data_IF_705620131077
#
_entry.id   IF_705620131077
#
_cell.length_a   1.000
_cell.length_b   1.000
_cell.length_c   1.000
_cell.angle_alpha   90.00
_cell.angle_beta   90.00
_cell.angle_gamma   90.00
#
_symmetry.space_group_name_H-M   'P 1'
#
loop_
_entity.id
_entity.type
_entity.pdbx_description
1 polymer ?
#
# COMPACT_ATOMS: atom_id res chain seq x y z
N UNK A 1 8.53 -32.51 7.11
CA UNK A 1 7.74 -31.56 8.37
C UNK A 1 8.65 -30.13 7.24
N UNK A 2 10.42 -30.09 7.95
CA UNK A 2 11.11 -28.73 8.01
C UNK A 2 11.32 -28.46 6.28
N UNK A 3 11.32 -29.23 5.18
CA UNK A 3 11.29 -28.73 3.68
C UNK A 3 10.30 -27.88 3.33
N UNK A 4 8.77 -28.10 3.58
CA UNK A 4 7.48 -27.83 3.51
C UNK A 4 7.38 -26.04 4.25
N UNK A 5 8.30 -25.96 5.23
CA UNK A 5 8.12 -24.60 5.97
C UNK A 5 9.33 -23.91 5.37
N UNK A 6 10.30 -24.30 4.94
CA UNK A 6 11.28 -23.57 4.55
C UNK A 6 11.24 -23.08 2.78
N UNK A 7 9.73 -23.57 2.37
CA UNK A 7 9.55 -23.06 0.82
C UNK A 7 8.04 -22.47 1.20
N UNK A 8 7.58 -22.44 2.02
CA UNK A 8 6.20 -21.86 2.67
C UNK A 8 7.09 -20.69 2.88
N UNK A 9 7.99 -20.22 3.96
CA UNK A 9 8.86 -18.99 4.19
C UNK A 9 9.48 -17.89 3.09
N UNK A 10 10.01 -19.01 2.15
CA UNK A 10 10.53 -18.15 0.19
C UNK A 10 9.48 -17.52 -0.08
N UNK A 11 8.37 -18.47 -0.08
CA UNK A 11 7.51 -17.83 -0.63
C UNK A 11 6.63 -16.44 -0.34
N UNK A 12 6.54 -16.30 1.06
CA UNK A 12 6.00 -15.51 1.90
C UNK A 12 7.28 -14.06 1.84
N UNK A 13 8.37 -14.50 1.84
CA UNK A 13 9.83 -13.93 1.90
C UNK A 13 9.49 -13.13 0.29
N UNK A 14 9.11 -13.73 -0.51
CA UNK A 14 8.89 -13.19 -2.16
C UNK A 14 8.11 -11.92 -2.42
N UNK A 15 6.83 -12.70 -1.85
CA UNK A 15 5.40 -11.86 -1.97
C UNK A 15 6.08 -10.59 -1.33
N UNK A 16 6.10 -10.52 0.33
CA UNK A 16 6.56 -9.43 0.97
C UNK A 16 6.93 -8.29 0.08
N UNK A 17 8.56 -8.74 -0.24
CA UNK A 17 9.02 -8.29 -0.90
C UNK A 17 8.71 -7.80 -2.29
N UNK A 18 8.12 -7.80 -3.29
CA UNK A 18 7.27 -8.03 -4.36
C UNK A 18 6.29 -6.86 -4.36
N UNK A 19 5.21 -6.94 -2.67
CA UNK A 19 4.17 -6.09 -2.48
C UNK A 19 4.71 -4.88 -1.77
N UNK A 20 6.01 -4.75 -1.43
CA UNK A 20 6.59 -3.69 -0.28
C UNK A 20 7.21 -2.58 -1.10
N UNK A 21 7.70 -3.63 -2.45
CA UNK A 21 8.14 -2.83 -3.77
C UNK A 21 7.28 -1.79 -4.29
N UNK A 22 6.12 -2.75 -4.18
CA UNK A 22 5.16 -2.19 -5.27
C UNK A 22 4.21 -0.96 -4.35
N UNK A 23 4.37 -1.42 -2.96
CA UNK A 23 3.66 0.16 -1.81
C UNK A 23 5.02 0.99 -1.98
N UNK A 24 5.85 0.77 -1.72
CA UNK A 24 6.92 1.79 -1.68
C UNK A 24 6.66 3.17 -2.93
N UNK A 25 6.71 2.42 -4.05
CA UNK A 25 6.75 3.37 -5.49
C UNK A 25 5.03 3.61 -5.70
N UNK A 26 3.90 3.03 -4.79
CA UNK A 26 3.29 3.54 -5.02
C UNK A 26 2.81 4.65 -3.72
N UNK A 27 3.33 4.48 -2.75
CA UNK A 27 3.46 5.60 -1.10
C UNK A 27 3.81 6.84 -1.86
N UNK A 28 4.94 6.67 -2.93
CA UNK A 28 5.54 8.10 -2.98
C UNK A 28 5.13 9.28 -4.05
N UNK A 29 4.02 8.52 -4.92
CA UNK A 29 3.57 9.63 -5.67
C UNK A 29 1.77 10.36 -4.89
N UNK A 30 1.54 9.50 -3.90
CA UNK A 30 0.49 9.69 -2.88
C UNK A 30 0.68 10.86 -2.05
N UNK A 31 2.20 11.01 -1.61
CA UNK A 31 2.57 12.02 -0.81
C UNK A 31 2.75 13.56 -1.90
N UNK A 32 3.35 13.19 -2.92
CA UNK A 32 3.24 14.16 -3.79
C UNK A 32 1.72 15.31 -4.11
N UNK A 33 0.93 14.01 -3.97
CA UNK A 33 -0.31 14.26 -4.66
C UNK A 33 -1.16 14.80 -2.99
N UNK A 34 -0.63 14.43 -1.77
CA UNK A 34 -1.47 15.00 -0.71
C UNK A 34 -1.04 16.18 -0.45
N UNK A 35 0.53 16.59 -0.85
CA UNK A 35 0.97 17.96 -1.09
C UNK A 35 0.11 18.66 -1.71
N UNK A 36 0.14 18.78 -3.14
CA UNK A 36 -0.67 19.38 -3.83
C UNK A 36 -1.98 19.83 -3.47
N UNK A 37 -2.89 18.54 -3.13
CA UNK A 37 -4.11 18.79 -2.79
C UNK A 37 -4.08 19.98 -1.48
N UNK A 38 -3.28 19.76 -0.44
CA UNK A 38 -2.90 20.70 0.87
C UNK A 38 -2.90 21.96 -0.18
N UNK A 39 -1.81 22.09 -0.72
CA UNK A 39 -1.32 23.92 -1.06
C UNK A 39 -2.91 24.40 -2.00
N UNK A 40 -3.54 23.12 -2.84
CA UNK A 40 -4.48 24.01 -3.51
C UNK A 40 -5.42 24.50 -2.66
N UNK A 41 -5.83 23.56 -1.74
CA UNK A 41 -7.27 23.99 -0.79
C UNK A 41 -6.55 22.89 0.94
N UNK A 42 -6.25 23.95 1.52
CA UNK A 42 -6.10 22.90 3.06
C UNK A 42 -7.31 21.98 3.50
N UNK A 43 -8.70 22.57 3.28
CA UNK A 43 -9.78 21.39 3.79
C UNK A 43 -9.78 20.05 2.67
N UNK A 44 -9.07 20.31 1.02
CA UNK A 44 -9.30 18.96 0.56
C UNK A 44 -7.78 17.87 0.68
N UNK A 45 -6.76 19.11 1.29
CA UNK A 45 -5.50 18.25 1.94
C UNK A 45 -6.08 17.36 2.73
N UNK A 46 -6.24 18.12 3.83
CA UNK A 46 -6.95 17.08 5.12
C UNK A 46 -7.77 16.42 4.82
N UNK A 47 -8.96 16.54 4.14
CA UNK A 47 -9.56 15.12 3.66
C UNK A 47 -8.91 13.75 2.57
N UNK A 48 -7.63 14.29 1.54
CA UNK A 48 -7.25 13.27 1.26
C UNK A 48 -6.08 12.63 1.87
N UNK A 49 -5.49 13.36 2.81
CA UNK A 49 -4.23 12.81 4.06
C UNK A 49 -5.08 11.89 4.58
N UNK A 50 -6.42 12.02 5.26
CA UNK A 50 -7.30 11.34 6.13
C UNK A 50 -7.70 10.20 5.68
N UNK A 51 -8.04 9.89 3.60
CA UNK A 51 -8.34 9.20 3.23
C UNK A 51 -7.27 8.14 2.76
N UNK A 52 -5.88 8.58 2.24
CA UNK A 52 -4.75 7.74 2.57
C UNK A 52 -4.23 7.01 3.61
N UNK A 53 -4.60 7.69 4.57
CA UNK A 53 -4.34 6.87 6.11
C UNK A 53 -5.23 5.95 6.21
N UNK A 54 -6.48 6.20 6.20
CA UNK A 54 -7.65 5.06 6.18
C UNK A 54 -6.58 3.74 4.99
N UNK A 55 -6.42 3.78 3.92
CA UNK A 55 -6.02 2.74 3.03
C UNK A 55 -4.57 2.33 3.26
N UNK A 56 -3.73 2.83 4.06
CA UNK A 56 -2.41 2.59 4.43
C UNK A 56 -2.40 1.39 5.36
N UNK A 57 -3.74 1.60 6.01
CA UNK A 57 -3.25 0.52 7.12
C UNK A 57 -3.41 -1.08 6.85
N UNK A 58 -4.53 -1.37 5.93
CA UNK A 58 -4.48 -2.58 5.01
C UNK A 58 -2.96 -2.70 3.86
N UNK A 59 -2.64 -2.16 3.47
CA UNK A 59 -1.51 -2.14 2.76
C UNK A 59 -0.18 -1.86 3.81
N UNK A 60 -0.05 -1.70 5.01
CA UNK A 60 1.13 -2.02 5.76
C UNK A 60 1.04 -3.47 6.35
N UNK A 61 -0.22 -3.96 6.30
CA UNK A 61 -0.63 -4.99 7.08
C UNK A 61 -0.08 -6.12 5.96
N UNK A 62 -0.49 -5.76 4.44
CA UNK A 62 -0.11 -6.69 3.44
C UNK A 62 1.74 -6.62 3.25
N UNK A 63 2.37 -6.30 3.72
CA UNK A 63 3.65 -6.09 4.08
C UNK A 63 3.94 -6.44 4.98
N UNK A 64 3.46 -6.33 6.61
CA UNK A 64 3.90 -6.59 7.41
C UNK A 64 4.30 -8.48 8.18
N UNK A 65 2.59 -8.83 7.43
CA UNK A 65 2.12 -10.53 7.66
C UNK A 65 2.96 -10.86 7.24
N UNK A 66 3.41 -11.19 5.97
CA UNK A 66 4.18 -12.19 5.01
C UNK A 66 5.47 -11.90 5.38
N UNK A 67 6.67 -10.72 5.63
CA UNK A 67 7.94 -10.21 6.28
C UNK A 67 7.72 -10.74 7.39
N UNK A 68 6.62 -11.10 8.32
CA UNK A 68 6.72 -11.20 10.14
C UNK A 68 7.06 -13.02 9.53
N UNK A 69 6.13 -13.50 9.20
CA UNK A 69 5.80 -15.03 8.80
C UNK A 69 7.36 -15.72 7.88
N UNK A 70 8.04 -14.68 7.21
CA UNK A 70 9.09 -15.11 6.26
C UNK A 70 9.90 -15.37 7.39
N UNK A 71 10.30 -14.00 8.36
CA UNK A 71 11.07 -13.84 9.27
C UNK A 71 11.18 -14.29 10.31
N UNK A 72 10.19 -14.66 11.14
CA UNK A 72 9.73 -15.15 12.34
C UNK A 72 9.83 -13.95 13.29
N UNK A 73 9.58 -12.89 12.70
CA UNK A 73 9.73 -11.59 13.38
C UNK A 73 8.83 -10.29 13.39
N UNK A 74 7.88 -10.43 14.05
CA UNK A 74 6.80 -9.04 14.55
C UNK A 74 7.43 -8.14 14.17
N UNK A 75 8.17 -7.90 14.98
CA UNK A 75 9.47 -6.14 14.62
C UNK A 75 10.09 -5.77 13.74
N UNK A 76 10.15 -6.90 12.65
CA UNK A 76 10.75 -7.06 11.32
C UNK A 76 10.00 -6.42 10.11
N UNK A 77 8.38 -7.20 10.47
CA UNK A 77 7.79 -6.88 9.63
C UNK A 77 7.20 -5.57 9.91
N UNK A 78 7.18 -4.90 11.03
CA UNK A 78 6.29 -3.51 11.15
C UNK A 78 7.67 -2.82 10.40
N UNK A 79 8.43 -3.21 10.92
CA UNK A 79 9.81 -2.47 10.29
C UNK A 79 9.59 -2.28 8.03
N UNK A 80 9.57 -2.96 8.29
CA UNK A 80 9.35 -3.40 6.83
C UNK A 80 8.26 -2.29 6.00
N UNK A 81 7.27 -2.64 6.96
CA UNK A 81 6.04 -1.90 6.57
C UNK A 81 5.77 -0.50 6.68
N UNK A 82 6.51 0.04 7.87
CA UNK A 82 7.30 1.41 8.33
C UNK A 82 8.00 1.90 6.90
N UNK A 83 8.72 1.13 6.82
CA UNK A 83 9.98 1.31 5.75
C UNK A 83 9.39 1.66 4.09
N UNK A 84 8.07 0.73 3.84
CA UNK A 84 7.35 1.05 2.62
C UNK A 84 6.52 2.22 3.04
N UNK A 85 5.77 2.86 4.07
CA UNK A 85 4.94 3.64 4.26
C UNK A 85 5.98 5.21 4.40
N UNK A 86 6.76 5.10 4.83
CA UNK A 86 8.29 6.46 4.63
C UNK A 86 8.20 7.24 3.41
N UNK A 87 7.50 6.17 2.34
CA UNK A 87 7.88 6.60 0.61
C UNK A 87 6.91 7.82 0.74
N UNK A 88 5.48 7.64 1.35
CA UNK A 88 4.69 9.19 1.07
C UNK A 88 5.34 10.36 1.58
N UNK A 89 5.45 10.65 2.88
CA UNK A 89 6.19 11.72 3.26
C UNK A 89 7.78 12.08 2.51
N UNK A 90 8.21 11.02 2.53
CA UNK A 90 9.62 11.62 1.29
C UNK A 90 9.30 11.74 0.09
N UNK A 91 8.32 11.46 -0.84
CA UNK A 91 7.49 12.09 -1.40
C UNK A 91 6.92 13.44 -1.54
N UNK A 92 6.05 13.66 -0.51
CA UNK A 92 5.71 15.05 -0.15
C UNK A 92 7.07 16.22 -0.25
N UNK A 93 8.35 15.73 0.91
CA UNK A 93 9.35 16.46 0.59
C UNK A 93 9.94 16.50 -0.64
N UNK A 94 10.08 15.65 -1.59
CA UNK A 94 10.60 15.80 -2.52
C UNK A 94 10.29 16.96 -3.11
N UNK A 95 9.00 16.62 -4.04
CA UNK A 95 8.05 17.41 -4.36
C UNK A 95 7.93 19.26 -3.76
N UNK A 96 8.00 19.14 -2.39
CA UNK A 96 8.48 20.11 -1.79
C UNK A 96 9.59 21.08 -2.23
N UNK A 97 10.68 20.77 -2.34
CA UNK A 97 11.92 21.03 -2.22
C UNK A 97 12.63 20.92 -3.69
N UNK A 98 12.41 19.85 -4.28
CA UNK A 98 13.31 19.76 -5.39
C UNK A 98 12.57 19.95 -7.06
N UNK A 99 11.00 19.68 -7.01
CA UNK A 99 10.41 19.24 -8.11
C UNK A 99 8.94 19.84 -8.59
N UNK A 100 9.13 20.81 -8.12
CA UNK A 100 7.49 22.21 -8.21
C UNK A 100 7.00 22.12 -9.79
N UNK A 101 7.78 22.40 -10.32
CA UNK A 101 7.96 22.18 -11.62
C UNK A 101 7.44 21.79 -12.56
N UNK A 102 8.15 20.04 -12.64
CA UNK A 102 7.30 19.12 -12.78
C UNK A 102 6.53 18.49 -12.51
N UNK A 103 5.75 18.55 -11.11
CA UNK A 103 4.54 18.14 -11.18
C UNK A 103 3.40 18.69 -12.12
N UNK A 104 3.31 18.81 -13.31
CA UNK A 104 2.02 19.03 -13.86
C UNK A 104 0.84 18.15 -13.64
N UNK A 105 -0.21 18.58 -13.82
CA UNK A 105 -1.80 17.95 -13.45
C UNK A 105 -1.49 16.56 -14.20
N UNK A 106 -0.68 16.28 -15.38
CA UNK A 106 -0.78 15.49 -17.04
C UNK A 106 0.23 14.48 -16.26
N UNK A 107 1.22 14.74 -15.66
CA UNK A 107 2.51 13.79 -14.70
C UNK A 107 1.73 13.17 -13.45
N UNK A 108 1.06 14.07 -13.06
CA UNK A 108 -0.01 13.46 -11.74
C UNK A 108 -0.44 12.08 -11.89
N UNK A 109 -1.36 13.08 -12.84
CA UNK A 109 -2.59 11.67 -13.40
C UNK A 109 -1.89 10.36 -14.31
N UNK A 110 -1.14 10.79 -15.28
CA UNK A 110 0.03 9.46 -15.64
C UNK A 110 0.42 8.99 -14.56
N UNK A 111 0.87 9.09 -13.42
CA UNK A 111 2.02 8.77 -12.42
C UNK A 111 0.97 8.03 -11.63
N UNK A 112 -0.39 8.05 -11.46
CA UNK A 112 -1.55 7.85 -10.61
C UNK A 112 -1.96 6.86 -11.64
N UNK A 113 -2.28 6.52 -13.11
CA UNK A 113 -2.68 5.55 -13.49
C UNK A 113 -1.96 4.35 -13.55
N UNK A 114 -0.93 4.59 -13.98
CA UNK A 114 0.49 3.83 -13.83
C UNK A 114 0.78 3.22 -12.35
N UNK A 115 0.42 3.71 -11.19
CA UNK A 115 0.54 2.92 -10.09
C UNK A 115 -0.96 2.17 -9.93
N UNK A 116 -2.21 2.67 -10.21
CA UNK A 116 -2.64 1.81 -9.62
C UNK A 116 -2.86 0.66 -10.76
N UNK A 117 -2.34 0.56 -11.78
CA UNK A 117 -2.14 -0.58 -12.70
C UNK A 117 -1.25 -1.53 -11.99
N UNK A 118 0.24 -1.34 -11.35
CA UNK A 118 0.50 -1.76 -10.59
C UNK A 118 -0.01 -2.61 -9.43
N UNK A 119 -0.71 -2.09 -8.52
CA UNK A 119 -1.80 -2.01 -7.23
C UNK A 119 -2.50 -3.26 -8.11
N UNK A 120 -3.31 -3.48 -8.70
CA UNK A 120 -4.26 -3.81 -9.16
C UNK A 120 -3.59 -5.44 -9.92
N UNK A 121 -2.52 -5.31 -10.66
CA UNK A 121 -1.68 -6.24 -10.52
C UNK A 121 -1.02 -7.20 -9.38
N UNK A 122 -0.86 -6.33 -8.23
CA UNK A 122 -0.21 -7.01 -7.23
C UNK A 122 -1.73 -7.48 -6.26
N UNK A 123 -2.46 -6.76 -6.05
CA UNK A 123 -3.89 -7.44 -6.07
C UNK A 123 -4.31 -8.98 -6.29
N UNK A 124 -4.20 -8.90 -7.81
CA UNK A 124 -4.86 -10.58 -8.88
C UNK A 124 -3.95 -10.85 -8.60
N UNK A 125 -2.29 -10.79 -9.02
CA UNK A 125 -1.52 -11.62 -8.85
C UNK A 125 -0.83 -12.57 -7.73
N UNK A 126 -0.42 -11.67 -6.54
CA UNK A 126 -0.16 -12.03 -5.65
C UNK A 126 -1.03 -12.39 -4.03
N UNK A 127 -1.63 -11.06 -3.93
CA UNK A 127 -2.62 -11.29 -2.77
C UNK A 127 -4.03 -11.88 -2.69
N UNK A 128 -5.11 -11.85 -3.90
CA UNK A 128 -6.00 -12.56 -4.09
C UNK A 128 -5.19 -14.76 -4.11
N UNK A 129 -4.56 -14.48 -4.47
CA UNK A 129 -4.30 -16.27 -5.22
C UNK A 129 -3.89 -16.84 -3.33
N UNK A 130 -2.92 -15.58 -2.72
CA UNK A 130 -2.66 -16.41 -1.35
C UNK A 130 -4.12 -16.03 -0.36
N UNK A 131 -4.92 -15.24 -0.17
CA UNK A 131 -6.16 -14.94 0.50
C UNK A 131 -7.16 -15.82 0.13
N UNK A 132 -7.42 -16.17 -1.03
CA UNK A 132 -8.71 -17.17 -1.45
C UNK A 132 -7.96 -18.85 -1.38
N UNK A 133 -6.60 -19.19 -1.28
CA UNK A 133 -5.91 -20.03 -0.93
C UNK A 133 -7.20 -21.39 -0.43
N UNK A 134 -6.80 -22.71 -0.79
CA UNK A 134 -8.64 -23.52 -0.34
C UNK A 134 -8.32 -23.71 1.21
N UNK A 135 -6.64 -23.43 1.97
CA UNK A 135 -6.74 -23.85 3.75
C UNK A 135 -7.16 -22.16 3.86
N UNK A 136 -7.18 -21.20 3.35
CA UNK A 136 -7.70 -19.99 3.56
C UNK A 136 -8.78 -19.17 3.52
N UNK A 137 -9.75 -19.65 2.57
CA UNK A 137 -11.08 -19.38 1.62
C UNK A 137 -11.70 -18.83 2.59
N UNK A 138 -12.20 -18.95 3.52
CA UNK A 138 -13.17 -18.32 4.50
C UNK A 138 -12.94 -16.37 4.82
N UNK A 139 -11.61 -17.11 5.79
CA UNK A 139 -10.84 -15.73 6.35
C UNK A 139 -10.80 -15.03 5.16
N UNK A 140 -10.34 -15.28 3.88
CA UNK A 140 -9.82 -14.57 2.68
C UNK A 140 -10.94 -13.61 2.32
N UNK A 141 -12.04 -14.40 2.48
CA UNK A 141 -13.32 -13.90 1.55
C UNK A 141 -14.13 -12.66 2.09
N UNK A 142 -13.62 -12.88 3.47
CA UNK A 142 -13.74 -12.12 5.33
C UNK A 142 -13.29 -10.83 4.71
N UNK A 143 -11.84 -11.32 4.91
CA UNK A 143 -11.37 -10.28 4.89
C UNK A 143 -11.46 -9.31 3.63
N UNK A 144 -11.46 -9.70 2.45
CA UNK A 144 -11.53 -8.75 1.38
C UNK A 144 -13.14 -8.19 1.30
N UNK A 145 -14.23 -8.57 1.64
CA UNK A 145 -15.11 -7.87 1.98
C UNK A 145 -14.91 -7.10 2.96
N UNK A 146 -14.35 -7.18 4.14
CA UNK A 146 -14.16 -5.88 4.97
C UNK A 146 -13.20 -4.96 4.50
N UNK A 147 -12.32 -5.79 3.92
CA UNK A 147 -11.56 -4.45 3.25
C UNK A 147 -12.20 -3.22 2.13
N UNK A 148 -13.13 -3.86 1.34
CA UNK A 148 -14.09 -3.36 0.80
C UNK A 148 -14.69 -2.37 1.16
N UNK A 149 -15.34 -2.78 2.52
CA UNK A 149 -16.38 -2.15 3.06
C UNK A 149 -15.87 -0.61 3.97
N UNK A 150 -14.09 -1.13 4.26
CA UNK A 150 -13.53 -0.20 4.75
C UNK A 150 -13.71 0.96 4.02
N UNK A 151 -13.18 0.93 2.93
CA UNK A 151 -13.17 1.68 1.31
C UNK A 151 -14.01 2.44 1.24
N UNK A 152 -15.11 1.86 1.34
CA UNK A 152 -16.68 2.45 0.90
C UNK A 152 -16.97 3.59 2.29
N UNK A 153 -17.04 3.14 3.12
CA UNK A 153 -17.18 3.87 4.18
C UNK A 153 -16.28 5.42 4.38
N UNK A 154 -14.60 4.91 3.94
CA UNK A 154 -14.20 5.83 4.02
C UNK A 154 -14.54 6.93 2.78
N UNK A 155 -14.55 6.60 1.62
CA UNK A 155 -15.33 6.93 0.65
C UNK A 155 -16.69 7.87 0.59
N UNK A 156 -16.89 7.37 1.49
CA UNK A 156 -18.81 7.92 1.95
C UNK A 156 -18.43 8.79 2.85
N UNK A 157 -17.91 8.67 3.85
CA UNK A 157 -17.64 9.70 5.03
C UNK A 157 -16.70 10.94 4.40
N UNK A 158 -16.19 10.96 3.47
CA UNK A 158 -14.86 11.95 3.38
C UNK A 158 -15.66 12.68 1.72
N UNK A 159 -16.47 13.83 1.91
CA UNK A 159 -16.88 14.23 0.36
C UNK A 159 -16.31 14.81 0.18
#
# INVERSE_FOLDING_TARGET
>A
AKYGQNTARTKAMRTALITGTALLLHNFPEGVLTLFAGTADPALGLRTALAIALHNIPEGLAVAVPFAYATNSRAKGALAALVSGLAEPAGALVALFLFRSLFTPGFLTGTMVLVAGIMTWVALAQLLPTAFAPAHRLPGILGAAAGCLLMLLGIAALP
#
